data_IF_732471060989
#
_entry.id   IF_732471060989
#
_cell.length_a   1.000
_cell.length_b   1.000
_cell.length_c   1.000
_cell.angle_alpha   90.00
_cell.angle_beta   90.00
_cell.angle_gamma   90.00
#
_symmetry.space_group_name_H-M   'P 1'
#
loop_
_entity.id
_entity.type
_entity.pdbx_description
1 polymer ?
#
# COMPACT_ATOMS: atom_id res chain seq x y z
N UNK A 1 52.81 38.38 -71.77
CA UNK A 1 51.77 37.90 -71.75
C UNK A 1 51.11 37.10 -70.70
N UNK A 2 50.87 37.16 -69.99
CA UNK A 2 50.45 36.62 -68.70
C UNK A 2 48.71 35.87 -68.49
N UNK A 3 48.65 35.13 -68.73
CA UNK A 3 47.22 33.94 -68.62
C UNK A 3 46.98 33.91 -67.10
N UNK A 4 46.04 35.12 -66.76
CA UNK A 4 45.56 34.57 -65.36
C UNK A 4 44.52 33.94 -65.16
N UNK A 5 44.87 32.32 -64.80
CA UNK A 5 44.12 31.23 -63.99
C UNK A 5 43.17 31.66 -62.91
N UNK A 6 41.75 31.84 -63.36
CA UNK A 6 40.71 31.85 -62.40
C UNK A 6 40.58 30.75 -61.31
N UNK A 7 40.92 30.92 -59.88
CA UNK A 7 40.84 29.95 -58.87
C UNK A 7 39.48 30.19 -58.53
N UNK A 8 38.45 29.26 -58.46
CA UNK A 8 36.92 29.11 -58.24
C UNK A 8 37.01 28.66 -57.16
N UNK A 9 36.32 29.37 -56.01
CA UNK A 9 36.54 28.95 -54.44
C UNK A 9 35.68 27.71 -53.88
N UNK A 10 36.16 26.08 -53.38
CA UNK A 10 35.52 25.37 -53.27
C UNK A 10 34.57 25.65 -51.89
N UNK A 11 33.47 25.17 -52.41
CA UNK A 11 32.10 24.98 -51.78
C UNK A 11 32.19 24.24 -50.35
N UNK A 12 32.57 24.44 -49.32
CA UNK A 12 32.92 23.70 -48.15
C UNK A 12 31.54 22.83 -47.77
N UNK A 13 31.06 21.51 -48.03
CA UNK A 13 30.03 21.23 -47.13
C UNK A 13 29.90 21.30 -45.88
N UNK A 14 29.39 21.93 -45.29
CA UNK A 14 28.73 22.22 -44.01
C UNK A 14 28.02 21.00 -43.77
N UNK A 15 28.31 19.82 -43.00
CA UNK A 15 27.73 18.69 -42.94
C UNK A 15 27.05 19.09 -41.35
N UNK A 16 25.60 19.81 -41.61
CA UNK A 16 25.12 19.74 -40.33
C UNK A 16 24.55 18.68 -39.74
N UNK A 17 25.34 18.20 -38.90
CA UNK A 17 24.72 17.26 -38.24
C UNK A 17 23.39 17.40 -37.33
N UNK A 18 22.48 16.94 -38.05
CA UNK A 18 21.15 17.33 -38.06
C UNK A 18 21.04 15.95 -36.42
N UNK A 19 21.41 16.48 -35.11
CA UNK A 19 21.17 15.76 -33.82
C UNK A 19 19.40 15.51 -34.01
N UNK A 20 19.27 14.11 -34.43
CA UNK A 20 17.23 14.08 -33.96
C UNK A 20 17.76 13.19 -32.48
N UNK A 21 17.75 14.99 -31.81
CA UNK A 21 17.31 14.02 -29.81
C UNK A 21 15.86 13.47 -30.20
N UNK A 22 15.77 12.42 -30.10
CA UNK A 22 14.71 11.18 -29.98
C UNK A 22 14.27 11.86 -28.44
N UNK A 23 13.79 12.91 -28.14
CA UNK A 23 13.09 13.19 -27.37
C UNK A 23 12.19 11.96 -26.65
N UNK A 24 12.62 10.97 -26.11
CA UNK A 24 12.06 10.35 -24.75
C UNK A 24 10.73 11.43 -24.34
N UNK A 25 10.17 12.04 -24.91
CA UNK A 25 8.90 12.14 -24.33
C UNK A 25 8.08 11.26 -23.51
N UNK A 26 8.95 10.82 -22.42
CA UNK A 26 7.56 9.89 -21.62
C UNK A 26 6.55 11.05 -21.08
N UNK A 27 5.27 10.75 -21.31
CA UNK A 27 4.09 11.31 -21.50
C UNK A 27 4.04 10.91 -19.94
N UNK A 28 4.86 11.68 -19.51
CA UNK A 28 4.19 11.72 -18.32
C UNK A 28 3.01 12.41 -18.44
N UNK A 29 1.65 11.54 -18.39
CA UNK A 29 0.45 11.79 -18.34
C UNK A 29 -0.04 13.06 -17.07
N UNK A 30 0.24 14.14 -17.55
CA UNK A 30 0.04 15.53 -16.67
C UNK A 30 -1.37 14.73 -15.96
N UNK A 31 -1.17 14.64 -15.01
CA UNK A 31 -2.39 14.32 -13.87
C UNK A 31 -3.02 15.83 -14.00
N UNK A 32 -4.32 15.61 -14.02
CA UNK A 32 -4.96 17.25 -13.71
C UNK A 32 -5.00 18.01 -12.33
N UNK A 33 -4.77 18.77 -12.04
CA UNK A 33 -4.66 19.40 -10.47
C UNK A 33 -5.68 18.87 -9.50
N UNK A 34 -6.87 18.73 -10.20
CA UNK A 34 -8.13 18.17 -9.03
C UNK A 34 -7.48 16.54 -8.58
N UNK A 35 -6.96 15.87 -9.67
CA UNK A 35 -6.89 14.87 -9.11
C UNK A 35 -5.20 14.52 -8.23
N UNK A 36 -4.12 15.39 -8.38
CA UNK A 36 -3.13 15.65 -7.26
C UNK A 36 -3.67 16.26 -6.38
N UNK A 37 -4.76 16.99 -5.92
CA UNK A 37 -5.38 17.51 -4.81
C UNK A 37 -6.08 16.04 -4.27
N UNK A 38 -6.78 15.64 -4.96
CA UNK A 38 -7.64 14.47 -4.61
C UNK A 38 -6.44 13.29 -3.87
N UNK A 39 -5.57 13.15 -4.83
CA UNK A 39 -4.53 12.02 -3.94
C UNK A 39 -4.16 12.81 -2.65
N UNK A 40 -3.54 13.52 -2.65
CA UNK A 40 -3.04 14.59 -1.72
C UNK A 40 -3.60 14.03 -0.43
N UNK A 41 -5.37 14.46 -0.63
CA UNK A 41 -6.26 14.67 0.67
C UNK A 41 -6.98 13.22 1.25
N UNK A 42 -6.71 12.20 -0.16
CA UNK A 42 -8.27 11.10 0.20
C UNK A 42 -7.21 9.70 -0.37
N UNK A 43 -5.95 9.71 -0.56
CA UNK A 43 -5.27 8.58 -1.34
C UNK A 43 -5.34 7.67 -0.45
N UNK A 44 -5.63 6.28 -0.28
CA UNK A 44 -5.51 5.57 0.66
C UNK A 44 -3.95 4.70 0.65
N UNK A 45 -3.20 4.77 1.65
CA UNK A 45 -1.87 3.99 1.24
C UNK A 45 -1.63 3.02 1.18
N UNK A 46 -2.80 2.38 1.00
CA UNK A 46 -2.45 0.91 0.91
C UNK A 46 -3.22 0.78 -0.49
N UNK A 47 -3.80 1.66 -1.42
CA UNK A 47 -4.03 1.42 -2.94
C UNK A 47 -3.18 1.30 -3.78
N UNK A 48 -2.82 0.06 -4.56
CA UNK A 48 -2.62 -0.09 -5.46
C UNK A 48 -2.28 0.95 -6.68
N UNK A 49 -2.61 1.23 -6.68
CA UNK A 49 -3.29 2.63 -7.93
C UNK A 49 -2.80 4.23 -7.40
N UNK A 50 -2.20 4.05 -6.19
CA UNK A 50 -1.77 4.99 -5.98
C UNK A 50 0.06 5.41 -6.41
N UNK A 51 -0.33 6.86 -6.78
CA UNK A 51 1.18 7.24 -7.02
C UNK A 51 2.36 7.27 -5.30
N UNK A 52 3.62 6.24 -6.54
CA UNK A 52 4.31 5.98 -5.16
C UNK A 52 5.21 7.61 -4.38
N UNK A 53 4.77 8.23 -5.04
CA UNK A 53 5.15 9.60 -4.21
C UNK A 53 4.18 10.28 -3.25
N UNK A 54 3.12 9.97 -3.32
CA UNK A 54 1.45 10.22 -2.59
C UNK A 54 2.02 9.46 -1.30
N UNK A 55 2.23 10.05 0.03
CA UNK A 55 2.35 9.74 1.22
C UNK A 55 0.56 8.40 1.38
N UNK A 56 -0.62 9.22 1.12
CA UNK A 56 -1.93 8.49 1.50
C UNK A 56 -2.19 9.14 2.91
N UNK A 57 -3.38 8.64 3.51
CA UNK A 57 -3.97 8.78 4.68
C UNK A 57 -4.68 7.95 4.70
N UNK A 58 -5.09 7.32 6.02
CA UNK A 58 -5.18 5.99 6.65
C UNK A 58 -6.91 6.50 6.94
N UNK A 59 -7.11 8.04 7.36
CA UNK A 59 -8.67 8.37 7.55
C UNK A 59 -8.56 10.30 7.20
N UNK A 60 -9.54 10.63 6.63
CA UNK A 60 -9.31 11.81 5.96
C UNK A 60 -9.97 12.52 7.18
N UNK A 61 -9.33 13.73 6.98
CA UNK A 61 -9.64 14.81 8.47
C UNK A 61 -10.92 15.03 8.27
N UNK A 62 -11.71 15.42 9.20
CA UNK A 62 -13.02 16.23 9.44
C UNK A 62 -12.77 17.87 8.66
N UNK A 63 -11.54 18.40 8.83
CA UNK A 63 -11.58 19.30 7.95
C UNK A 63 -11.60 19.25 6.44
N UNK A 64 -10.99 18.37 6.16
CA UNK A 64 -10.70 18.37 4.36
C UNK A 64 -11.45 17.61 3.93
N UNK A 65 -12.79 16.86 4.79
CA UNK A 65 -13.66 16.28 3.94
C UNK A 65 -14.03 16.86 2.62
N UNK A 66 -14.59 18.09 2.97
CA UNK A 66 -15.86 18.92 1.80
C UNK A 66 -14.73 19.08 0.63
N UNK A 67 -13.29 19.23 0.66
CA UNK A 67 -12.33 19.81 0.18
C UNK A 67 -11.85 18.33 -0.89
N UNK A 68 -11.77 17.30 -0.04
CA UNK A 68 -11.62 15.87 -0.66
C UNK A 68 -13.35 15.73 -1.73
N UNK A 69 -13.65 15.34 -0.87
CA UNK A 69 -15.10 15.65 -2.12
C UNK A 69 -14.86 16.20 -3.30
N UNK A 70 -14.49 17.64 -3.52
CA UNK A 70 -14.67 18.45 -3.99
C UNK A 70 -13.76 17.92 -5.47
N UNK A 71 -12.41 17.91 -5.27
CA UNK A 71 -11.37 17.68 -6.15
C UNK A 71 -11.31 16.46 -6.59
N UNK A 72 -11.82 15.29 -5.67
CA UNK A 72 -11.79 14.04 -6.02
C UNK A 72 -13.32 13.83 -7.10
N UNK A 73 -14.66 14.43 -6.96
CA UNK A 73 -15.26 14.31 -7.73
C UNK A 73 -15.42 14.84 -9.20
N UNK A 74 -14.27 16.12 -9.44
CA UNK A 74 -13.78 16.40 -10.79
C UNK A 74 -12.97 15.79 -10.96
N UNK A 75 -12.01 15.11 -10.40
CA UNK A 75 -11.32 14.26 -11.07
C UNK A 75 -11.54 13.26 -11.21
N UNK A 76 -12.67 12.06 -10.88
CA UNK A 76 -13.51 10.95 -11.08
C UNK A 76 -13.98 10.86 -12.53
N UNK A 77 -14.27 11.97 -13.06
CA UNK A 77 -14.65 11.55 -14.41
C UNK A 77 -13.85 10.83 -15.64
N UNK A 78 -12.13 10.86 -15.33
CA UNK A 78 -11.05 10.24 -16.19
C UNK A 78 -10.14 9.21 -15.14
N UNK A 79 -10.67 9.21 -13.81
CA UNK A 79 -9.50 8.24 -12.97
C UNK A 79 -10.63 7.19 -11.99
N UNK A 80 -10.00 6.13 -11.81
CA UNK A 80 -10.58 4.97 -10.59
C UNK A 80 -10.14 5.64 -10.16
N UNK A 81 -8.97 5.38 -9.92
CA UNK A 81 -8.52 5.89 -8.50
C UNK A 81 -9.12 7.52 -7.74
N UNK A 82 -9.23 8.51 -8.41
CA UNK A 82 -9.83 9.44 -7.86
C UNK A 82 -11.44 9.07 -7.75
N UNK A 83 -12.33 8.00 -8.07
CA UNK A 83 -13.52 7.44 -8.11
C UNK A 83 -13.69 6.61 -6.73
N UNK A 84 -12.29 5.86 -6.44
CA UNK A 84 -12.32 5.27 -5.39
C UNK A 84 -12.15 6.26 -3.99
N UNK A 85 -11.17 7.13 -4.05
CA UNK A 85 -10.51 8.32 -3.01
C UNK A 85 -11.91 8.78 -3.13
N UNK A 86 -12.82 9.72 -3.99
CA UNK A 86 -14.47 10.03 -3.70
C UNK A 86 -15.49 9.52 -2.96
N UNK A 87 -15.29 7.71 -2.75
CA UNK A 87 -16.41 6.90 -2.14
C UNK A 87 -15.45 6.96 -0.67
N UNK A 88 -13.91 7.13 -0.86
CA UNK A 88 -13.67 7.09 0.70
C UNK A 88 -14.22 8.47 1.25
N UNK A 89 -14.51 9.86 0.67
CA UNK A 89 -14.38 11.18 1.22
C UNK A 89 -16.18 11.26 1.33
N UNK A 90 -16.73 10.38 1.02
CA UNK A 90 -18.11 10.12 1.25
C UNK A 90 -18.63 9.58 2.51
N UNK A 91 -17.93 8.19 2.25
CA UNK A 91 -18.11 7.59 3.39
C UNK A 91 -17.61 8.31 4.89
N UNK A 92 -16.26 9.02 4.98
CA UNK A 92 -15.89 10.21 5.74
C UNK A 92 -17.06 11.05 6.45
N UNK A 93 -17.85 11.44 5.20
CA UNK A 93 -18.84 12.35 5.19
C UNK A 93 -19.96 11.80 5.97
N UNK A 94 -20.43 10.37 5.90
CA UNK A 94 -21.52 9.62 6.65
C UNK A 94 -22.36 9.55 5.14
N UNK A 95 -21.91 10.09 4.05
CA UNK A 95 -22.62 10.11 2.52
C UNK A 95 -22.20 8.59 2.21
N UNK A 96 -22.84 7.31 3.04
CA UNK A 96 -22.81 5.83 2.38
C UNK A 96 -23.45 5.70 0.86
N UNK A 97 -24.51 6.14 0.93
CA UNK A 97 -24.94 6.05 -0.97
C UNK A 97 -24.35 6.33 -1.40
N UNK A 98 -23.54 7.44 -1.41
CA UNK A 98 -22.71 7.98 -2.60
C UNK A 98 -21.66 7.26 -2.36
N UNK A 99 -20.98 6.97 -1.42
CA UNK A 99 -19.70 6.46 -0.88
C UNK A 99 -19.80 4.95 -1.98
N UNK A 100 -20.47 4.27 -2.09
CA UNK A 100 -21.69 2.77 -2.79
C UNK A 100 -21.21 3.40 -4.00
N UNK A 101 -22.11 4.25 -4.50
CA UNK A 101 -22.52 4.75 -5.82
C UNK A 101 -20.64 5.28 -6.20
N UNK A 102 -19.97 5.47 -5.87
CA UNK A 102 -18.88 5.96 -6.14
C UNK A 102 -17.66 4.56 -6.34
N UNK A 103 -17.69 3.74 -5.23
CA UNK A 103 -16.95 2.49 -5.71
C UNK A 103 -17.53 1.32 -6.45
N UNK A 104 -19.09 1.61 -6.63
CA UNK A 104 -19.29 0.50 -7.55
C UNK A 104 -18.43 1.10 -9.12
N UNK A 105 -18.41 2.45 -9.16
CA UNK A 105 -18.22 2.88 -10.40
C UNK A 105 -16.51 2.98 -10.72
N UNK A 106 -15.90 2.78 -9.60
CA UNK A 106 -14.54 2.39 -9.63
C UNK A 106 -14.31 0.83 -9.61
N UNK A 107 -14.68 0.27 -9.15
CA UNK A 107 -15.01 -1.63 -9.03
C UNK A 107 -15.11 -1.60 -10.45
N UNK A 108 -16.03 -1.39 -11.16
CA UNK A 108 -16.30 -1.78 -12.71
C UNK A 108 -15.04 -1.34 -13.56
N UNK A 109 -14.41 0.20 -13.02
CA UNK A 109 -13.46 0.34 -13.83
C UNK A 109 -12.32 -0.23 -13.62
N UNK A 110 -12.05 -1.58 -12.24
CA UNK A 110 -10.69 -2.10 -12.30
C UNK A 110 -10.23 -1.61 -10.59
N UNK A 111 -10.66 -1.15 -10.14
CA UNK A 111 -10.14 -0.29 -8.77
C UNK A 111 -10.38 -1.68 -7.86
N UNK A 112 -9.18 -2.14 -7.44
CA UNK A 112 -9.69 -3.22 -6.88
C UNK A 112 -9.46 -3.17 -5.23
N UNK A 113 -9.10 -1.64 -4.86
CA UNK A 113 -9.21 -1.31 -3.45
C UNK A 113 -10.70 -0.75 -3.03
N UNK A 114 -11.14 -0.51 -4.67
CA UNK A 114 -13.04 -0.35 -4.70
C UNK A 114 -13.68 -1.55 -4.42
N UNK A 115 -13.16 -2.96 -4.88
CA UNK A 115 -14.10 -4.23 -4.62
C UNK A 115 -13.71 -4.39 -3.25
N UNK A 116 -12.70 -4.01 -2.59
CA UNK A 116 -12.48 -4.44 -1.32
C UNK A 116 -13.57 -4.09 -0.26
N UNK A 117 -13.02 -2.30 -0.57
CA UNK A 117 -14.32 -1.99 0.73
C UNK A 117 -15.71 -2.62 0.12
N UNK A 118 -16.56 -2.27 -1.00
CA UNK A 118 -17.38 -2.94 -1.86
C UNK A 118 -17.96 -4.20 -0.60
N UNK A 119 -16.79 -5.08 -0.74
CA UNK A 119 -16.95 -6.40 -0.28
C UNK A 119 -17.18 -6.39 1.29
N UNK A 120 -16.15 -5.24 2.11
CA UNK A 120 -16.23 -4.89 3.28
C UNK A 120 -17.80 -4.71 3.82
N UNK A 121 -18.52 -3.94 3.13
CA UNK A 121 -19.18 -3.29 3.60
C UNK A 121 -20.71 -4.18 3.02
N UNK A 122 -20.77 -4.85 2.22
CA UNK A 122 -21.44 -6.24 1.82
C UNK A 122 -21.48 -7.40 2.75
N UNK A 123 -20.56 -7.90 3.21
CA UNK A 123 -19.95 -9.10 3.86
C UNK A 123 -20.28 -8.46 5.42
N UNK A 124 -20.11 -7.31 6.06
CA UNK A 124 -20.41 -6.84 7.21
C UNK A 124 -22.23 -6.65 7.32
N UNK A 125 -22.85 -6.19 6.19
CA UNK A 125 -23.84 -5.19 6.58
C UNK A 125 -24.20 -3.72 7.08
N UNK A 126 -23.04 -2.99 7.06
CA UNK A 126 -22.30 -1.61 8.03
C UNK A 126 -23.31 -0.45 6.54
N UNK A 127 -24.10 -0.31 6.69
CA UNK A 127 -25.15 1.03 6.45
C UNK A 127 -25.44 0.00 4.85
N UNK A 128 -25.54 -1.04 4.68
CA UNK A 128 -26.05 -1.85 3.41
C UNK A 128 -27.08 -2.74 4.17
N UNK A 129 -27.48 -3.28 3.09
CA UNK A 129 -28.39 -4.85 3.61
C UNK A 129 -26.84 -5.91 3.14
N UNK A 130 -26.66 -6.83 4.14
CA UNK A 130 -25.60 -7.67 4.01
C UNK A 130 -25.63 -8.68 3.15
N UNK A 131 -25.25 -8.82 2.00
CA UNK A 131 -24.84 -9.95 1.15
C UNK A 131 -23.09 -10.41 1.04
N UNK A 132 -23.29 -11.93 1.83
CA UNK A 132 -21.77 -12.20 2.06
C UNK A 132 -21.66 -13.45 0.32
N UNK A 133 -22.21 -13.27 -0.35
CA UNK A 133 -22.11 -14.10 -1.54
C UNK A 133 -21.94 -13.13 -2.60
N UNK A 134 -22.08 -11.90 -2.89
CA UNK A 134 -21.24 -10.48 -3.26
C UNK A 134 -20.16 -10.27 -2.78
N UNK A 135 -19.97 -9.79 -1.36
CA UNK A 135 -18.56 -9.83 -1.16
C UNK A 135 -17.28 -10.59 -1.38
N UNK A 136 -17.53 -11.93 -1.23
CA UNK A 136 -16.57 -13.02 -1.75
C UNK A 136 -16.56 -12.84 -3.26
N UNK A 137 -17.88 -12.42 -4.15
CA UNK A 137 -17.15 -12.62 -5.33
C UNK A 137 -15.89 -11.16 -6.11
N UNK A 138 -16.76 -10.25 -5.02
CA UNK A 138 -15.66 -9.13 -5.12
C UNK A 138 -14.64 -9.01 -4.46
N UNK A 139 -14.35 -9.90 -2.75
CA UNK A 139 -12.69 -10.21 -2.76
C UNK A 139 -11.74 -11.18 -3.33
N UNK A 140 -12.85 -12.25 -4.09
CA UNK A 140 -12.08 -12.84 -5.59
C UNK A 140 -11.72 -12.36 -6.76
N UNK A 141 -12.41 -10.98 -7.49
CA UNK A 141 -11.91 -10.24 -8.06
C UNK A 141 -11.12 -9.35 -7.41
N UNK A 142 -10.90 -8.61 -6.41
CA UNK A 142 -9.42 -8.10 -5.89
C UNK A 142 -8.12 -8.91 -5.81
N UNK A 143 -8.66 -9.82 -5.29
CA UNK A 143 -7.10 -11.33 -4.75
C UNK A 143 -6.83 -11.46 -6.18
N UNK A 144 -7.77 -11.66 -7.32
CA UNK A 144 -6.80 -12.55 -8.80
C UNK A 144 -6.29 -11.23 -9.58
N UNK A 145 -6.85 -9.59 -9.06
CA UNK A 145 -6.35 -8.59 -10.02
C UNK A 145 -5.42 -8.25 -8.70
N UNK A 146 -4.71 -9.21 -7.67
CA UNK A 146 -3.38 -9.14 -6.80
C UNK A 146 -3.68 -8.07 -5.79
N UNK A 147 -5.25 -7.43 -5.43
CA UNK A 147 -4.47 -7.02 -4.22
C UNK A 147 -4.79 -7.81 -2.87
N UNK A 148 -3.54 -7.65 -2.60
CA UNK A 148 -3.59 -8.53 -1.19
C UNK A 148 -4.86 -8.80 -0.04
N UNK A 149 -5.07 -7.32 0.27
CA UNK A 149 -6.63 -7.02 1.03
C UNK A 149 -7.84 -8.03 0.80
N UNK A 150 -7.94 -8.26 -0.75
CA UNK A 150 -8.90 -9.64 -1.63
C UNK A 150 -8.86 -11.00 -1.05
N UNK A 151 -6.88 -11.38 -0.59
CA UNK A 151 -7.22 -12.74 -0.16
C UNK A 151 -7.29 -12.67 1.13
N UNK A 152 -7.18 -11.46 1.83
CA UNK A 152 -7.39 -11.67 3.88
C UNK A 152 -8.45 -11.47 3.98
N UNK A 153 -9.88 -10.83 3.37
CA UNK A 153 -11.08 -10.73 3.36
C UNK A 153 -11.58 -11.39 2.79
N UNK A 154 -11.30 -12.18 1.71
CA UNK A 154 -11.76 -13.58 1.67
C UNK A 154 -11.59 -15.01 2.35
N UNK A 155 -10.59 -14.54 3.04
CA UNK A 155 -10.03 -15.71 4.16
C UNK A 155 -11.20 -15.29 5.40
N UNK A 156 -11.38 -14.14 5.46
CA UNK A 156 -12.14 -14.29 6.98
C UNK A 156 -13.38 -14.16 6.69
N UNK A 157 -13.74 -14.11 5.41
CA UNK A 157 -15.29 -14.06 5.43
C UNK A 157 -15.64 -15.55 5.29
N UNK A 158 -14.77 -16.03 4.90
CA UNK A 158 -15.17 -17.89 4.82
C UNK A 158 -15.09 -18.13 6.25
N UNK A 159 -14.97 -17.51 7.22
CA UNK A 159 -15.09 -18.08 9.21
C UNK A 159 -13.54 -19.28 8.95
N UNK A 160 -12.26 -18.87 8.44
CA UNK A 160 -11.10 -19.71 8.36
C UNK A 160 -11.41 -21.01 7.26
N UNK A 161 -12.48 -21.17 6.82
CA UNK A 161 -13.12 -22.22 5.56
C UNK A 161 -12.49 -21.63 3.95
N UNK A 162 -11.91 -20.91 3.93
CA UNK A 162 -11.54 -20.38 2.61
C UNK A 162 -10.09 -21.12 2.41
N UNK A 163 -9.53 -21.97 1.38
CA UNK A 163 -8.17 -22.53 1.13
C UNK A 163 -7.42 -21.92 1.20
N UNK A 164 -6.66 -21.86 2.72
CA UNK A 164 -5.30 -21.63 3.08
C UNK A 164 -4.47 -21.68 1.75
N UNK A 165 -4.42 -22.73 1.43
CA UNK A 165 -3.26 -23.11 0.41
C UNK A 165 -3.31 -21.96 -0.92
N UNK A 166 -4.62 -21.69 -1.36
CA UNK A 166 -4.94 -20.93 -2.35
C UNK A 166 -4.63 -19.70 -2.04
N UNK A 167 -5.27 -19.31 -1.27
CA UNK A 167 -4.60 -17.94 -0.65
C UNK A 167 -3.52 -17.38 0.04
N UNK A 168 -2.38 -18.31 -0.07
CA UNK A 168 -0.93 -18.47 0.14
C UNK A 168 -0.45 -18.23 -1.33
N UNK A 169 -0.46 -19.05 -1.96
CA UNK A 169 -0.59 -19.30 -3.67
C UNK A 169 -1.14 -17.54 -4.30
N UNK A 170 -2.18 -17.63 -4.15
CA UNK A 170 -2.36 -16.10 -4.84
C UNK A 170 -1.48 -14.59 -4.23
N UNK A 171 -1.16 -14.67 -2.63
CA UNK A 171 -0.48 -13.75 -2.33
C UNK A 171 1.38 -14.01 -2.59
N UNK A 172 1.63 -14.90 -2.56
CA UNK A 172 2.72 -15.41 -3.45
C UNK A 172 3.12 -14.89 -4.80
N UNK A 173 2.22 -15.31 -5.42
CA UNK A 173 2.01 -14.58 -7.38
C UNK A 173 2.00 -13.04 -6.94
N UNK A 174 0.87 -12.12 -6.22
CA UNK A 174 1.51 -10.64 -5.67
C UNK A 174 2.64 -10.08 -5.34
N UNK A 175 3.01 -11.02 -4.33
CA UNK A 175 4.10 -10.86 -3.74
C UNK A 175 5.35 -10.66 -4.93
N UNK A 176 5.17 -11.46 -5.65
CA UNK A 176 6.13 -11.10 -6.71
C UNK A 176 6.29 -9.99 -7.93
N UNK A 177 5.16 -9.21 -7.77
CA UNK A 177 5.05 -8.30 -8.46
C UNK A 177 5.40 -6.90 -7.43
N UNK A 178 6.44 -7.58 -6.52
CA UNK A 178 7.00 -6.39 -5.27
C UNK A 178 6.22 -5.70 -4.76
N UNK A 179 4.49 -5.70 -4.45
CA UNK A 179 3.85 -5.32 -3.20
C UNK A 179 4.01 -5.32 -2.07
N UNK A 180 4.38 -3.91 -1.46
CA UNK A 180 5.32 -4.56 -0.07
C UNK A 180 4.26 -5.40 0.66
N UNK A 181 2.75 -5.11 0.55
CA UNK A 181 1.47 -5.44 1.69
C UNK A 181 1.47 -7.03 1.07
N UNK A 182 1.25 -7.51 -0.21
CA UNK A 182 1.42 -8.74 -0.52
C UNK A 182 2.61 -9.62 0.18
N UNK A 183 4.06 -9.05 0.11
CA UNK A 183 5.27 -9.21 0.69
C UNK A 183 4.91 -9.82 2.32
N UNK A 184 4.56 -8.86 3.40
CA UNK A 184 3.81 -8.58 4.68
C UNK A 184 3.37 -9.62 5.09
N UNK A 185 1.94 -9.54 4.32
CA UNK A 185 0.57 -10.86 4.87
C UNK A 185 1.26 -11.85 4.24
N UNK A 186 2.30 -12.00 2.96
CA UNK A 186 2.80 -13.83 2.99
C UNK A 186 4.06 -13.93 3.54
N UNK A 187 4.52 -13.11 4.72
CA UNK A 187 5.32 -13.09 5.20
C UNK A 187 4.76 -13.88 6.87
N UNK A 188 3.70 -12.90 7.21
CA UNK A 188 2.65 -13.47 8.11
C UNK A 188 2.37 -15.05 7.90
N UNK A 189 1.76 -15.54 6.69
CA UNK A 189 1.12 -16.55 6.57
C UNK A 189 2.22 -17.83 6.60
N UNK A 190 3.25 -16.99 6.29
CA UNK A 190 5.11 -17.89 6.43
C UNK A 190 5.37 -17.89 7.46
N UNK A 191 5.07 -17.29 8.42
CA UNK A 191 5.72 -17.25 9.97
C UNK A 191 4.49 -18.49 10.61
N UNK A 192 3.59 -18.33 10.31
CA UNK A 192 2.90 -19.06 11.03
C UNK A 192 2.67 -20.46 10.46
N UNK A 193 2.70 -20.64 9.63
CA UNK A 193 2.65 -21.73 8.21
C UNK A 193 1.03 -21.73 7.99
N UNK A 194 0.79 -20.88 8.00
CA UNK A 194 -1.23 -21.09 7.31
C UNK A 194 -0.98 -20.93 5.82
N UNK A 195 -1.42 -22.28 5.27
CA UNK A 195 -1.56 -22.50 4.01
C UNK A 195 -0.05 -23.86 3.17
N UNK A 196 0.88 -23.88 4.35
CA UNK A 196 2.07 -24.42 3.88
C UNK A 196 2.67 -24.69 5.24
N UNK A 197 3.62 -25.50 5.06
CA UNK A 197 4.71 -25.40 5.84
C UNK A 197 4.93 -24.02 6.73
N UNK A 198 5.69 -23.84 7.68
CA UNK A 198 6.33 -22.73 8.66
C UNK A 198 7.55 -22.95 8.23
N UNK A 199 7.90 -21.18 7.98
CA UNK A 199 8.90 -21.05 7.80
C UNK A 199 9.72 -19.74 8.20
N UNK A 200 10.31 -19.46 9.07
CA UNK A 200 10.91 -17.94 10.04
C UNK A 200 11.92 -17.61 9.41
N UNK A 201 12.51 -18.02 8.52
CA UNK A 201 13.54 -17.58 7.83
C UNK A 201 13.28 -17.28 6.14
N UNK A 202 11.84 -17.78 5.50
CA UNK A 202 11.49 -17.40 4.73
C UNK A 202 10.60 -16.25 4.82
N UNK A 203 9.85 -15.81 6.16
CA UNK A 203 9.19 -15.18 6.59
C UNK A 203 10.02 -13.58 6.68
N UNK A 204 11.42 -14.09 7.36
CA UNK A 204 11.65 -13.21 7.67
C UNK A 204 12.37 -12.27 6.96
N UNK A 205 13.16 -12.94 5.13
CA UNK A 205 13.05 -12.30 4.04
C UNK A 205 12.29 -11.94 3.44
N UNK A 206 10.79 -12.30 3.58
CA UNK A 206 9.37 -11.44 3.01
C UNK A 206 9.25 -10.12 3.83
N UNK A 207 9.59 -10.03 4.91
CA UNK A 207 9.23 -8.94 5.73
C UNK A 207 10.41 -7.63 5.90
N UNK A 208 11.50 -8.17 5.67
CA UNK A 208 12.70 -7.46 5.16
C UNK A 208 12.76 -6.55 3.56
N UNK A 209 11.64 -7.71 2.36
CA UNK A 209 11.67 -6.46 1.55
C UNK A 209 10.74 -6.28 1.30
N UNK A 210 9.51 -5.96 2.38
CA UNK A 210 8.53 -5.42 2.58
C UNK A 210 8.91 -4.22 3.46
N UNK A 211 9.86 -4.22 4.43
CA UNK A 211 10.32 -3.52 5.60
C UNK A 211 10.97 -2.28 4.41
N UNK A 212 12.06 -2.27 3.62
CA UNK A 212 12.52 -1.96 2.48
C UNK A 212 11.60 -1.04 1.64
N UNK A 213 10.56 -1.52 1.35
CA UNK A 213 10.01 -0.41 1.04
C UNK A 213 9.21 0.59 1.76
N UNK A 214 9.43 0.13 2.96
CA UNK A 214 9.02 1.52 3.76
C UNK A 214 7.83 0.95 4.84
N UNK A 215 6.85 -0.42 5.15
CA UNK A 215 5.75 -1.26 5.10
C UNK A 215 6.14 -0.55 6.76
N UNK A 216 5.45 0.15 6.99
CA UNK A 216 5.53 -0.01 9.01
C UNK A 216 5.05 -1.46 9.71
N UNK A 217 4.41 -2.29 9.47
CA UNK A 217 3.85 -3.46 10.06
C UNK A 217 5.27 -4.41 9.46
N UNK A 218 5.78 -4.18 8.69
CA UNK A 218 6.78 -5.80 8.13
C UNK A 218 7.67 -4.86 9.37
N UNK A 219 8.36 -3.12 9.34
CA UNK A 219 9.44 -2.89 9.92
C UNK A 219 8.85 -3.47 11.65
N UNK A 220 7.86 -3.36 11.85
CA UNK A 220 7.77 -3.73 13.33
C UNK A 220 8.13 -5.78 13.68
N UNK A 221 7.64 -6.46 12.64
CA UNK A 221 8.20 -7.64 12.12
C UNK A 221 9.45 -7.76 12.49
N UNK A 222 9.77 -6.91 11.70
CA UNK A 222 11.51 -7.25 11.19
C UNK A 222 12.14 -7.14 12.94
N UNK A 223 11.94 -5.98 13.61
CA UNK A 223 12.03 -5.64 15.00
C UNK A 223 11.96 -6.85 15.64
N UNK A 224 11.13 -7.42 15.94
CA UNK A 224 10.65 -8.61 16.70
C UNK A 224 10.90 -10.00 16.43
N UNK A 225 11.19 -10.31 15.12
CA UNK A 225 12.45 -11.40 14.70
C UNK A 225 13.78 -10.93 14.91
N UNK A 226 14.34 -9.92 15.15
CA UNK A 226 15.68 -9.63 14.99
C UNK A 226 15.80 -9.50 16.81
N UNK A 227 14.99 -9.32 17.73
CA UNK A 227 14.67 -9.53 19.19
C UNK A 227 14.45 -10.72 19.53
N UNK A 228 13.96 -11.26 18.56
CA UNK A 228 13.80 -12.91 19.21
C UNK A 228 14.91 -13.97 18.26
N UNK A 229 15.32 -13.70 17.84
CA UNK A 229 16.45 -14.39 16.42
C UNK A 229 15.56 -15.60 15.94
N UNK A 230 14.46 -15.12 15.12
CA UNK A 230 13.35 -15.90 14.94
C UNK A 230 13.82 -15.69 13.16
N UNK A 231 14.17 -16.94 12.51
CA UNK A 231 14.49 -16.86 10.91
C UNK A 231 16.10 -15.99 10.64
N UNK A 232 16.44 -16.41 11.96
CA UNK A 232 18.81 -15.65 11.77
C UNK A 232 18.52 -15.54 12.88
N UNK A 233 19.87 -14.65 13.34
CA UNK A 233 20.67 -14.36 14.54
C UNK A 233 19.64 -13.14 15.41
N UNK A 234 19.82 -13.40 16.69
CA UNK A 234 19.09 -12.53 17.31
C UNK A 234 20.11 -10.94 18.20
N UNK A 235 19.60 -9.98 17.13
CA UNK A 235 20.02 -8.92 17.35
C UNK A 235 19.72 -7.62 17.98
N UNK A 236 19.65 -7.08 18.84
CA UNK A 236 18.61 -6.21 19.47
C UNK A 236 19.16 -5.23 19.60
N UNK A 237 20.00 -4.43 18.75
CA UNK A 237 20.72 -3.25 18.01
C UNK A 237 19.54 -3.30 16.80
N UNK A 238 19.88 -4.06 16.24
CA UNK A 238 18.88 -3.89 14.68
C UNK A 238 17.75 -4.19 15.23
N UNK A 239 16.88 -4.87 16.19
CA UNK A 239 15.69 -4.85 16.68
C UNK A 239 14.95 -3.53 17.08
N UNK A 240 16.05 -2.43 17.89
CA UNK A 240 15.63 -1.29 18.10
C UNK A 240 15.76 -0.38 16.70
N UNK A 241 16.64 -0.24 16.20
CA UNK A 241 16.32 0.29 14.43
C UNK A 241 15.53 -0.14 13.45
N UNK A 242 15.00 -1.33 13.50
CA UNK A 242 13.46 -1.43 12.92
C UNK A 242 12.27 -0.91 13.77
N UNK A 243 12.04 -1.00 14.79
CA UNK A 243 11.33 -0.31 16.29
C UNK A 243 11.25 1.23 15.82
N UNK A 244 12.40 1.81 15.95
CA UNK A 244 12.15 3.29 15.64
C UNK A 244 11.94 3.75 14.45
N UNK A 245 12.29 3.47 13.04
CA UNK A 245 11.55 3.28 11.75
C UNK A 245 10.58 3.23 11.55
N UNK A 246 9.88 2.17 11.97
CA UNK A 246 8.68 1.82 12.22
C UNK A 246 7.63 2.76 13.06
N UNK A 247 8.14 2.80 14.60
CA UNK A 247 7.59 4.19 15.06
C UNK A 247 7.29 5.61 14.33
N UNK A 248 8.44 5.85 14.15
CA UNK A 248 8.44 7.13 13.44
C UNK A 248 7.56 7.24 12.05
N UNK A 249 7.14 6.16 11.54
CA UNK A 249 5.95 6.35 10.61
C UNK A 249 4.55 5.85 11.14
N UNK A 250 4.56 5.82 12.51
CA UNK A 250 3.46 6.08 13.18
C UNK A 250 2.59 4.55 13.97
N UNK A 251 3.69 3.47 13.27
CA UNK A 251 3.15 2.11 13.92
C UNK A 251 3.35 1.90 15.69
N UNK A 252 2.05 1.98 16.08
CA UNK A 252 1.56 2.03 17.65
C UNK A 252 2.41 0.75 18.48
N UNK A 253 2.47 -0.50 17.75
CA UNK A 253 3.25 -1.40 18.15
C UNK A 253 4.65 -1.14 18.51
N UNK A 254 5.19 -0.91 17.73
CA UNK A 254 6.74 -0.46 17.45
C UNK A 254 7.15 0.60 18.74
N UNK A 255 6.35 1.41 18.84
CA UNK A 255 6.30 2.63 20.01
C UNK A 255 5.98 1.97 21.24
N UNK A 256 5.31 0.62 21.67
CA UNK A 256 4.70 0.24 22.23
C UNK A 256 6.31 -0.87 22.73
N UNK A 257 6.62 -1.38 21.75
CA UNK A 257 8.10 -2.11 21.73
C UNK A 257 9.24 -1.70 22.47
N UNK A 258 9.76 -0.22 21.78
CA UNK A 258 10.32 0.41 22.46
C UNK A 258 10.25 1.05 23.71
N UNK A 259 8.89 1.48 23.88
CA UNK A 259 8.75 1.99 25.87
C UNK A 259 8.99 0.69 26.18
N UNK A 260 8.45 -0.40 26.14
CA UNK A 260 8.88 -1.47 26.70
C UNK A 260 10.35 -2.17 26.99
N UNK A 261 11.40 -1.81 26.25
CA UNK A 261 12.92 -1.72 26.32
C UNK A 261 13.60 -0.84 26.81
N UNK A 262 12.72 0.28 26.98
CA UNK A 262 13.16 1.09 27.73
C UNK A 262 13.01 1.51 29.54
N UNK A 263 11.91 0.69 29.61
CA UNK A 263 11.07 0.64 30.67
C UNK A 263 11.10 -1.00 31.32
N UNK A 264 11.71 -1.78 31.16
CA UNK A 264 11.70 -3.32 31.09
C UNK A 264 11.07 -3.65 32.66
N UNK A 265 10.80 -3.12 33.28
CA UNK A 265 10.37 -3.56 34.76
C UNK A 265 8.30 -3.49 34.97
N UNK A 266 7.52 -4.35 35.29
CA UNK A 266 6.37 -4.18 35.13
C UNK A 266 6.06 -4.53 36.38
N UNK A 267 5.44 -3.20 36.69
CA UNK A 267 4.85 -3.22 38.13
C UNK A 267 3.57 -3.61 38.06
N UNK A 268 2.73 -4.92 38.62
CA UNK A 268 1.81 -5.44 39.29
C UNK A 268 0.71 -4.91 40.73
N UNK A 269 -0.43 -4.41 40.66
CA UNK A 269 -1.11 -4.61 41.77
C UNK A 269 -1.23 -5.87 42.26
N UNK A 270 -1.60 -5.64 43.73
CA UNK A 270 -1.58 -7.10 44.90
C UNK A 270 -2.59 -8.17 44.01
N UNK A 271 -3.00 -7.64 43.64
CA UNK A 271 -4.10 -9.05 42.36
C UNK A 271 -3.11 -9.34 40.93
N UNK A 272 -2.16 -8.59 40.51
CA UNK A 272 -1.38 -8.93 39.77
C UNK A 272 -2.01 -8.22 38.68
N UNK A 273 -2.62 -7.42 38.32
CA UNK A 273 -3.25 -6.17 37.56
C UNK A 273 -1.88 -5.46 36.47
N UNK A 274 -1.30 -5.36 35.61
CA UNK A 274 -0.73 -4.04 35.47
C UNK A 274 -1.11 -2.66 35.75
N UNK A 275 -0.34 -2.24 35.99
CA UNK A 275 -0.12 -0.54 37.04
C UNK A 275 0.51 0.30 35.99
N UNK A 276 2.06 -0.18 35.65
CA UNK A 276 2.98 0.83 34.79
C UNK A 276 4.05 -0.14 34.46
N UNK A 277 5.03 0.69 33.72
CA UNK A 277 6.59 0.26 33.86
C UNK A 277 7.18 1.32 34.41
N UNK A 278 8.59 0.58 35.10
CA UNK A 278 8.95 1.49 35.76
C UNK A 278 10.55 1.63 34.84
N UNK A 279 10.84 3.17 34.75
CA UNK A 279 11.93 3.28 33.94
C UNK A 279 13.27 3.81 34.65
N UNK A 280 14.66 3.55 34.49
CA UNK A 280 15.37 3.77 35.05
C UNK A 280 16.62 4.63 34.16
#
# INVERSE_FOLDING_TARGET
MVKRSAVAPAAGALCTILMVAVGFCSSANAQSADLVLCDRIAADPADPDKPADVKGTAEIAQSDIATAIKFCKTASASSRRALYELGRAYAANRQMADAMSAWHKAADKGSTSAMVELGVMLGTGNGVAKDPAEARKLFERAAEAGNPRGVTNLAALSGGTADPIKARALLSKTAETNSAEAQYQLGLMTADGVGGPKDDAAARALFEKAAAQGHPAAMERMGAFAQSGRGGPQDSGAAKSYYEKAAALGNEDAKAALKRAECPYVIKDKNGKFVTNLCF
#
